data_IF_472925935416
#
_entry.id   IF_472925935416
#
_cell.length_a   1.000
_cell.length_b   1.000
_cell.length_c   1.000
_cell.angle_alpha   90.00
_cell.angle_beta   90.00
_cell.angle_gamma   90.00
#
_symmetry.space_group_name_H-M   'P 1'
#
loop_
_entity.id
_entity.type
_entity.pdbx_description
1 polymer ?
#
# COMPACT_ATOMS: atom_id res chain seq x y z
N UNK A 1 4.76 37.16 76.90
CA UNK A 1 5.18 35.58 77.11
C UNK A 1 4.12 34.94 76.61
N UNK A 2 4.55 34.46 75.26
CA UNK A 2 5.35 33.34 74.93
C UNK A 2 5.16 33.62 73.49
N UNK A 3 6.32 33.96 72.47
CA UNK A 3 6.01 33.89 70.82
C UNK A 3 6.55 32.31 70.75
N UNK A 4 5.96 31.85 70.19
CA UNK A 4 6.26 30.50 69.26
C UNK A 4 7.39 29.82 67.79
N UNK A 5 8.27 29.13 68.27
CA UNK A 5 8.97 28.80 67.40
C UNK A 5 8.54 28.03 66.17
N UNK A 6 8.68 28.46 64.96
CA UNK A 6 8.84 27.34 63.69
C UNK A 6 10.05 27.25 63.09
N UNK A 7 10.93 27.09 62.43
CA UNK A 7 12.49 26.54 61.67
C UNK A 7 11.07 27.00 60.19
N UNK A 8 12.41 27.42 59.69
CA UNK A 8 12.34 27.31 58.16
C UNK A 8 13.53 26.32 58.05
N UNK A 9 12.91 25.29 57.08
CA UNK A 9 14.20 24.58 56.62
C UNK A 9 14.36 24.48 55.36
N UNK A 10 15.47 25.08 55.07
CA UNK A 10 16.21 25.11 53.61
C UNK A 10 16.70 23.87 52.93
N UNK A 11 15.31 23.57 52.00
CA UNK A 11 15.59 22.52 50.86
C UNK A 11 16.53 23.07 49.86
N UNK A 12 17.92 23.11 50.21
CA UNK A 12 18.88 23.14 48.75
C UNK A 12 18.66 22.13 47.46
N UNK A 13 17.97 22.30 46.50
CA UNK A 13 17.81 21.41 45.43
C UNK A 13 19.13 21.66 44.57
N UNK A 14 19.89 20.43 44.49
CA UNK A 14 21.02 20.77 43.54
C UNK A 14 20.67 20.33 42.16
N UNK A 15 20.75 21.67 41.51
CA UNK A 15 20.59 21.26 39.80
C UNK A 15 21.79 19.87 39.41
N UNK A 16 21.41 18.96 39.29
CA UNK A 16 22.05 17.84 38.16
C UNK A 16 21.37 18.37 36.55
N UNK A 17 22.69 18.67 36.47
CA UNK A 17 22.65 19.37 34.61
C UNK A 17 22.22 17.57 34.05
N UNK A 18 20.87 17.25 34.14
CA UNK A 18 20.60 16.24 33.56
C UNK A 18 21.27 16.18 31.75
N UNK A 19 21.78 15.51 31.66
CA UNK A 19 22.22 15.07 30.01
C UNK A 19 21.12 15.17 29.26
N UNK A 20 21.27 15.67 28.24
CA UNK A 20 19.88 15.50 27.37
C UNK A 20 19.79 14.38 26.79
N UNK A 21 18.37 13.73 26.91
CA UNK A 21 17.99 12.37 27.05
C UNK A 21 18.68 12.15 25.19
N UNK A 22 19.67 11.12 24.88
CA UNK A 22 19.99 10.96 23.42
C UNK A 22 18.65 10.56 22.96
N UNK A 23 17.96 11.44 22.29
CA UNK A 23 17.22 11.06 21.33
C UNK A 23 17.16 9.36 20.51
N UNK A 24 16.05 8.66 20.37
CA UNK A 24 16.20 7.37 19.88
C UNK A 24 16.60 7.60 18.46
N UNK A 25 17.55 7.05 17.88
CA UNK A 25 17.88 6.68 16.42
C UNK A 25 16.61 6.64 15.90
N UNK A 26 15.65 6.99 15.57
CA UNK A 26 14.72 6.65 14.81
C UNK A 26 14.90 6.37 13.28
N UNK A 27 16.27 5.85 13.13
CA UNK A 27 16.80 5.44 11.50
C UNK A 27 15.86 4.43 11.37
N UNK A 28 15.41 3.71 9.72
CA UNK A 28 15.44 2.91 9.52
C UNK A 28 13.91 2.69 9.11
N UNK A 29 13.10 1.87 8.67
CA UNK A 29 11.86 1.79 7.94
C UNK A 29 10.96 0.17 8.52
N UNK A 30 9.37 0.83 8.84
CA UNK A 30 8.97 -0.37 9.08
C UNK A 30 7.95 -0.71 7.85
N UNK A 31 8.56 -1.87 7.93
CA UNK A 31 7.52 -3.02 6.76
C UNK A 31 5.96 -2.82 6.50
N UNK A 32 5.05 -2.26 5.72
CA UNK A 32 3.33 -2.11 5.82
C UNK A 32 3.31 -3.12 4.89
N UNK A 33 3.94 -3.48 4.12
CA UNK A 33 3.47 -4.77 3.49
C UNK A 33 4.52 -5.31 2.59
N UNK A 34 4.22 -6.41 2.01
CA UNK A 34 5.10 -6.74 0.72
C UNK A 34 6.05 -6.28 0.03
N UNK A 35 5.66 -4.76 -0.39
CA UNK A 35 6.31 -3.91 -0.96
C UNK A 35 6.58 -2.65 -0.78
N UNK A 36 5.88 -1.91 0.66
CA UNK A 36 5.86 -0.73 1.49
C UNK A 36 6.90 -0.58 2.17
N UNK A 37 7.01 0.38 2.30
CA UNK A 37 8.30 0.57 3.44
C UNK A 37 7.59 2.10 3.75
N UNK A 38 7.79 2.62 5.48
CA UNK A 38 7.27 3.54 6.05
C UNK A 38 8.70 3.86 6.31
N UNK A 39 9.06 4.96 6.30
CA UNK A 39 10.04 5.37 7.31
C UNK A 39 9.93 6.04 8.53
N UNK A 40 10.97 5.45 9.84
CA UNK A 40 10.41 5.95 10.92
C UNK A 40 10.95 6.92 11.30
N UNK A 41 11.29 8.04 10.92
CA UNK A 41 11.64 9.45 10.87
C UNK A 41 10.77 10.37 10.18
N UNK A 42 9.59 9.73 9.54
CA UNK A 42 9.03 10.58 9.23
C UNK A 42 8.40 10.93 7.52
N UNK A 43 9.79 10.67 6.94
CA UNK A 43 10.34 11.21 5.72
C UNK A 43 9.49 11.40 4.80
N UNK A 44 9.04 9.64 5.19
CA UNK A 44 7.70 9.24 3.76
C UNK A 44 7.44 7.45 3.56
N UNK A 45 7.11 7.25 2.64
CA UNK A 45 7.17 5.75 2.10
C UNK A 45 7.69 5.63 0.79
N UNK A 46 8.16 4.40 1.09
CA UNK A 46 9.01 3.66 -0.25
C UNK A 46 8.28 2.97 -0.56
N UNK A 47 8.08 3.50 -2.19
CA UNK A 47 6.84 2.35 -2.78
C UNK A 47 7.28 1.30 -3.50
N UNK A 48 7.45 0.01 -3.46
CA UNK A 48 8.43 -0.71 -4.29
C UNK A 48 7.58 -1.22 -5.51
N UNK A 49 6.35 -0.92 -5.88
CA UNK A 49 5.48 -0.92 -6.90
C UNK A 49 6.19 -0.03 -7.93
N UNK A 50 6.15 1.39 -7.54
CA UNK A 50 6.85 2.82 -8.62
C UNK A 50 7.77 2.26 -8.99
N UNK A 51 8.97 1.27 -8.65
CA UNK A 51 10.25 1.15 -9.06
C UNK A 51 10.08 0.09 -10.50
N UNK A 52 8.90 -0.73 -10.59
CA UNK A 52 8.58 -2.24 -10.87
C UNK A 52 7.73 -1.07 -12.57
N UNK A 53 8.18 -2.01 -13.82
CA UNK A 53 8.22 -1.73 -14.97
C UNK A 53 5.88 -1.98 -14.91
N UNK A 54 5.28 -1.15 -15.91
CA UNK A 54 3.71 -1.63 -15.56
C UNK A 54 3.19 -2.92 -15.53
N UNK A 55 3.98 -4.12 -15.91
CA UNK A 55 3.40 -5.83 -15.59
C UNK A 55 4.04 -5.91 -13.91
N UNK A 56 4.79 -4.92 -13.33
CA UNK A 56 5.27 -5.00 -12.21
C UNK A 56 6.41 -6.17 -11.74
N UNK A 57 7.58 -5.82 -12.68
CA UNK A 57 8.97 -6.69 -12.94
C UNK A 57 9.87 -5.39 -13.21
N UNK A 58 10.86 -5.94 -12.60
CA UNK A 58 12.02 -5.22 -12.29
C UNK A 58 12.86 -5.72 -13.60
N UNK A 59 13.09 -7.22 -14.30
CA UNK A 59 13.53 -7.45 -14.41
C UNK A 59 12.68 -8.92 -15.10
N UNK A 60 13.06 -9.25 -16.55
CA UNK A 60 12.56 -10.26 -16.83
C UNK A 60 13.33 -10.91 -17.99
N UNK A 61 13.20 -12.77 -17.67
CA UNK A 61 14.27 -13.05 -18.81
C UNK A 61 15.99 -12.74 -18.71
N UNK A 62 16.10 -12.01 -17.36
CA UNK A 62 17.61 -11.30 -17.52
C UNK A 62 18.53 -11.95 -17.72
N UNK A 63 19.54 -12.13 -18.64
CA UNK A 63 20.85 -13.46 -18.43
C UNK A 63 21.64 -12.85 -17.53
N UNK A 64 22.17 -13.53 -16.62
CA UNK A 64 23.07 -13.52 -15.87
C UNK A 64 24.39 -14.54 -16.05
N UNK A 65 25.47 -13.72 -15.63
CA UNK A 65 27.01 -14.13 -16.38
C UNK A 65 27.35 -15.35 -15.48
N UNK A 66 27.03 -16.48 -16.09
CA UNK A 66 27.16 -17.92 -15.54
C UNK A 66 28.44 -18.70 -16.11
N UNK A 67 29.22 -19.35 -15.01
CA UNK A 67 30.85 -20.08 -15.33
C UNK A 67 30.70 -21.18 -16.51
N UNK A 68 29.01 -21.39 -16.45
CA UNK A 68 28.69 -22.95 -17.21
C UNK A 68 28.62 -22.69 -18.57
N UNK A 69 29.63 -23.18 -19.03
CA UNK A 69 29.89 -22.76 -20.33
C UNK A 69 28.00 -22.61 -21.08
N UNK A 70 27.56 -24.15 -21.97
CA UNK A 70 26.64 -24.86 -22.64
C UNK A 70 25.38 -24.02 -21.41
N UNK A 71 25.21 -23.03 -21.06
CA UNK A 71 23.84 -23.14 -19.83
C UNK A 71 23.65 -21.60 -19.52
N UNK A 72 22.52 -21.08 -20.23
CA UNK A 72 21.89 -19.78 -20.33
C UNK A 72 21.08 -19.43 -19.25
N UNK A 73 21.34 -18.28 -18.03
CA UNK A 73 20.98 -18.52 -16.68
C UNK A 73 19.98 -17.42 -16.72
N UNK A 74 18.92 -17.07 -16.82
CA UNK A 74 17.72 -16.07 -17.25
C UNK A 74 17.26 -16.09 -15.67
N UNK A 75 17.10 -14.80 -15.16
CA UNK A 75 16.27 -14.45 -13.98
C UNK A 75 15.15 -13.22 -14.40
N UNK A 76 14.23 -13.73 -13.97
CA UNK A 76 13.00 -13.01 -13.59
C UNK A 76 12.47 -12.39 -12.04
N UNK A 77 12.41 -11.33 -12.12
CA UNK A 77 12.23 -10.81 -10.44
C UNK A 77 10.91 -9.68 -10.73
N UNK A 78 10.39 -10.03 -9.72
CA UNK A 78 8.80 -9.00 -9.52
C UNK A 78 9.11 -8.73 -7.96
N UNK A 79 9.03 -7.56 -7.42
CA UNK A 79 9.24 -6.55 -6.14
C UNK A 79 7.65 -6.85 -5.73
N UNK A 80 6.93 -7.11 -6.19
CA UNK A 80 5.64 -6.80 -5.60
C UNK A 80 4.65 -8.12 -5.88
N UNK A 81 4.47 -8.18 -6.76
CA UNK A 81 3.53 -9.10 -7.70
C UNK A 81 4.19 -10.22 -7.67
N UNK A 82 3.30 -11.48 -6.79
CA UNK A 82 3.71 -12.90 -7.57
C UNK A 82 3.55 -13.25 -9.20
N UNK A 83 4.38 -14.34 -9.21
CA UNK A 83 4.08 -14.81 -10.41
C UNK A 83 4.31 -15.84 -10.78
N UNK A 84 4.19 -16.41 -11.72
CA UNK A 84 4.08 -18.05 -11.55
C UNK A 84 5.58 -18.29 -13.28
N UNK A 85 6.33 -19.22 -12.56
CA UNK A 85 6.64 -19.71 -14.44
C UNK A 85 7.34 -20.84 -14.30
N UNK A 86 7.11 -21.67 -15.72
CA UNK A 86 6.23 -20.89 -17.12
C UNK A 86 4.95 -20.68 -16.92
N UNK A 87 3.73 -19.91 -17.31
CA UNK A 87 2.83 -19.16 -17.30
C UNK A 87 1.87 -20.21 -17.79
N UNK A 88 2.36 -21.23 -18.64
CA UNK A 88 0.96 -22.44 -18.61
C UNK A 88 0.95 -23.46 -18.19
N UNK A 89 2.02 -23.49 -16.95
CA UNK A 89 2.22 -24.71 -16.11
C UNK A 89 1.98 -24.72 -14.85
N UNK A 90 0.96 -24.78 -13.96
CA UNK A 90 0.44 -24.97 -12.69
C UNK A 90 1.59 -25.63 -11.80
N UNK A 91 2.34 -26.51 -12.00
CA UNK A 91 3.25 -26.77 -10.77
C UNK A 91 4.83 -27.26 -11.51
N UNK A 92 5.44 -25.55 -11.32
CA UNK A 92 6.72 -25.81 -11.37
C UNK A 92 7.23 -25.30 -10.04
N UNK A 93 8.61 -25.27 -9.41
CA UNK A 93 9.54 -24.35 -8.49
C UNK A 93 9.04 -23.33 -8.03
N UNK A 94 9.00 -22.26 -9.65
CA UNK A 94 8.52 -21.19 -9.78
C UNK A 94 6.96 -20.70 -9.84
N UNK A 95 6.41 -21.45 -8.98
CA UNK A 95 5.03 -21.14 -8.76
C UNK A 95 4.45 -20.19 -8.01
N UNK A 96 3.89 -18.81 -7.77
CA UNK A 96 3.94 -17.75 -6.46
C UNK A 96 4.96 -17.24 -5.84
N UNK A 97 6.08 -16.56 -7.13
CA UNK A 97 7.35 -16.34 -5.95
C UNK A 97 8.07 -15.01 -6.77
N UNK A 98 8.93 -13.94 -6.02
CA UNK A 98 9.27 -13.06 -6.42
C UNK A 98 10.40 -13.57 -7.17
N UNK A 99 11.02 -14.15 -7.04
CA UNK A 99 12.68 -14.49 -7.88
C UNK A 99 12.55 -16.34 -8.21
N UNK A 100 12.92 -15.73 -9.95
CA UNK A 100 13.20 -17.07 -10.72
C UNK A 100 14.17 -17.26 -11.05
N UNK A 101 14.64 -18.31 -11.23
CA UNK A 101 15.92 -18.50 -12.22
C UNK A 101 15.45 -19.79 -13.31
N UNK A 102 15.81 -19.44 -14.30
CA UNK A 102 15.59 -20.45 -15.32
C UNK A 102 16.95 -20.84 -15.63
N UNK A 103 17.51 -21.81 -15.89
CA UNK A 103 18.39 -22.39 -16.18
C UNK A 103 17.87 -23.07 -17.81
N UNK A 104 18.49 -22.65 -18.71
CA UNK A 104 18.34 -23.60 -19.87
C UNK A 104 19.44 -24.11 -20.36
N UNK A 105 19.81 -25.32 -20.28
CA UNK A 105 20.47 -26.41 -20.80
C UNK A 105 20.12 -26.88 -22.12
N UNK A 106 21.53 -26.11 -23.33
CA UNK A 106 21.48 -26.97 -24.61
C UNK A 106 21.66 -27.99 -24.80
N UNK A 107 20.98 -28.73 -25.21
CA UNK A 107 21.63 -30.18 -25.70
C UNK A 107 21.25 -30.48 -27.31
N UNK A 108 22.05 -31.60 -27.85
CA UNK A 108 22.00 -31.41 -29.33
C UNK A 108 20.89 -31.44 -30.55
N UNK A 109 19.74 -31.28 -30.04
CA UNK A 109 18.46 -30.66 -30.53
C UNK A 109 17.49 -29.97 -30.01
N UNK A 110 17.95 -29.37 -28.95
CA UNK A 110 16.73 -28.67 -28.38
C UNK A 110 17.38 -28.08 -26.72
N UNK A 111 16.73 -27.65 -25.66
CA UNK A 111 16.59 -26.98 -24.64
C UNK A 111 16.18 -27.65 -23.68
N UNK A 112 16.49 -27.90 -22.16
CA UNK A 112 15.75 -28.43 -21.19
C UNK A 112 15.86 -27.05 -20.16
N UNK A 113 14.54 -26.40 -19.55
CA UNK A 113 14.41 -25.45 -19.07
C UNK A 113 13.84 -26.31 -17.27
N UNK A 114 15.09 -25.61 -16.43
CA UNK A 114 15.14 -25.79 -15.07
C UNK A 114 14.92 -24.31 -14.75
N UNK A 115 13.68 -24.74 -13.76
CA UNK A 115 13.48 -23.83 -12.91
C UNK A 115 13.69 -23.41 -11.39
N UNK A 116 14.41 -22.88 -10.83
CA UNK A 116 14.72 -22.53 -9.30
C UNK A 116 13.96 -21.31 -8.40
N UNK A 117 13.34 -21.58 -7.50
CA UNK A 117 12.54 -20.76 -6.97
C UNK A 117 13.64 -20.05 -5.95
N UNK A 118 13.84 -18.40 -6.36
CA UNK A 118 15.18 -17.85 -5.68
C UNK A 118 14.24 -16.88 -4.72
N UNK A 119 13.15 -17.08 -4.00
CA UNK A 119 12.40 -15.98 -3.09
C UNK A 119 10.87 -15.90 -2.98
N UNK A 120 10.36 -16.18 -2.53
CA UNK A 120 8.95 -15.74 -2.50
C UNK A 120 9.11 -14.72 -1.75
N UNK A 121 7.17 -13.35 -1.97
CA UNK A 121 7.34 -12.66 -1.25
C UNK A 121 6.77 -12.72 0.26
N UNK A 122 6.42 -14.04 0.89
CA UNK A 122 6.19 -14.17 1.86
C UNK A 122 7.64 -14.19 2.76
N UNK A 123 7.11 -14.15 4.33
CA UNK A 123 8.57 -14.08 4.93
C UNK A 123 9.28 -12.91 4.33
N UNK A 124 9.41 -11.76 3.34
CA UNK A 124 10.41 -11.07 2.97
C UNK A 124 10.88 -10.00 3.89
N UNK A 125 12.00 -9.50 4.40
CA UNK A 125 12.72 -8.92 5.40
C UNK A 125 12.92 -7.53 4.92
N UNK A 126 12.78 -6.50 5.55
CA UNK A 126 13.45 -5.28 4.58
C UNK A 126 14.00 -4.36 5.76
N UNK A 127 14.86 -3.95 5.60
CA UNK A 127 16.20 -3.25 6.06
C UNK A 127 16.70 -2.34 5.86
N UNK A 128 16.78 -0.54 6.29
CA UNK A 128 17.13 0.53 5.60
C UNK A 128 18.43 0.97 6.32
N UNK A 129 19.08 0.90 5.15
CA UNK A 129 20.38 1.93 5.82
C UNK A 129 20.58 3.33 5.46
N UNK A 130 20.43 4.23 6.60
CA UNK A 130 20.48 6.10 6.56
C UNK A 130 21.18 6.55 5.84
N UNK A 131 22.53 5.80 6.27
CA UNK A 131 23.85 6.09 5.62
C UNK A 131 24.08 5.92 4.33
N UNK A 132 23.43 4.81 3.86
CA UNK A 132 24.01 4.44 2.44
C UNK A 132 22.34 4.80 2.01
N UNK A 133 21.41 5.36 1.88
CA UNK A 133 19.93 5.86 1.90
C UNK A 133 19.65 4.32 0.69
N UNK A 134 19.80 3.22 1.52
CA UNK A 134 19.04 2.22 0.74
C UNK A 134 18.49 1.53 1.40
N UNK A 135 17.33 0.81 0.66
CA UNK A 135 16.23 -0.16 1.21
C UNK A 135 16.99 -1.41 0.68
N UNK A 136 17.28 -2.40 1.66
CA UNK A 136 17.57 -4.19 1.16
C UNK A 136 16.29 -4.77 1.54
N UNK A 137 15.88 -5.45 0.47
CA UNK A 137 14.77 -6.35 0.95
C UNK A 137 15.24 -7.65 0.34
N UNK A 138 15.40 -8.53 1.33
CA UNK A 138 15.46 -10.34 1.32
C UNK A 138 14.49 -10.89 1.06
N UNK A 139 14.58 -12.13 0.43
CA UNK A 139 13.40 -13.09 -0.51
C UNK A 139 14.11 -14.16 0.31
N UNK A 140 13.26 -15.30 0.96
CA UNK A 140 13.45 -16.23 1.45
C UNK A 140 12.60 -17.20 0.32
N UNK A 141 13.23 -18.65 -0.21
CA UNK A 141 12.47 -19.59 -0.22
C UNK A 141 11.23 -20.19 0.51
N UNK A 142 11.61 -20.24 1.90
CA UNK A 142 10.83 -20.44 2.81
C UNK A 142 11.20 -19.71 3.85
N UNK A 143 9.78 -19.39 5.39
CA UNK A 143 10.00 -18.43 5.67
C UNK A 143 10.77 -19.08 6.71
N UNK A 144 11.78 -18.16 7.53
CA UNK A 144 13.05 -18.68 8.16
C UNK A 144 14.14 -19.27 7.32
N UNK A 145 14.15 -19.56 6.07
CA UNK A 145 15.09 -19.92 5.19
C UNK A 145 16.20 -18.78 5.13
N UNK A 146 17.65 -19.60 4.92
CA UNK A 146 18.57 -18.01 4.60
C UNK A 146 18.12 -17.80 3.21
N UNK A 147 17.90 -16.33 3.15
CA UNK A 147 17.59 -15.41 1.81
C UNK A 147 18.42 -16.15 0.66
N UNK A 148 17.75 -16.03 -1.29
CA UNK A 148 17.85 -17.04 -1.79
C UNK A 148 18.41 -15.48 -3.33
N UNK A 149 17.57 -14.51 -2.71
CA UNK A 149 17.82 -12.99 -3.63
C UNK A 149 17.77 -11.92 -2.34
N UNK A 150 18.96 -11.02 -2.78
CA UNK A 150 18.90 -9.88 -1.50
C UNK A 150 18.65 -8.67 -2.79
N UNK A 151 17.91 -7.62 -2.87
CA UNK A 151 17.62 -6.23 -3.18
C UNK A 151 18.09 -5.43 -2.88
N UNK A 152 19.16 -4.49 -2.80
CA UNK A 152 19.46 -3.68 -2.64
C UNK A 152 18.67 -2.06 -3.43
N UNK A 153 17.49 -1.58 -2.92
CA UNK A 153 17.25 -0.23 -3.61
C UNK A 153 18.13 1.05 -3.42
N UNK A 154 18.88 1.72 -4.31
CA UNK A 154 19.42 2.77 -3.70
C UNK A 154 18.69 3.88 -4.05
N UNK A 155 18.35 5.02 -3.49
CA UNK A 155 17.68 5.94 -3.86
C UNK A 155 18.62 6.58 -4.68
N UNK A 156 18.77 7.72 -6.01
CA UNK A 156 19.76 8.02 -6.84
C UNK A 156 18.71 8.74 -8.09
N UNK A 157 19.33 9.72 -8.88
CA UNK A 157 18.66 10.26 -9.36
C UNK A 157 18.45 9.55 -11.39
N UNK A 158 19.14 8.96 -11.09
CA UNK A 158 19.72 7.38 -11.99
C UNK A 158 17.98 6.68 -12.28
N UNK A 159 18.08 5.94 -13.18
CA UNK A 159 17.26 4.29 -12.97
C UNK A 159 18.21 3.35 -13.65
N UNK A 160 18.76 2.56 -12.89
CA UNK A 160 19.82 1.65 -13.24
C UNK A 160 19.87 0.49 -12.50
N UNK A 161 19.97 -0.61 -13.05
CA UNK A 161 19.82 -2.30 -12.30
C UNK A 161 21.21 -2.87 -12.79
N UNK A 162 22.11 -3.46 -11.57
CA UNK A 162 23.46 -3.68 -11.47
C UNK A 162 23.04 -5.64 -11.01
N UNK A 163 23.99 -6.33 -11.40
CA UNK A 163 23.95 -7.58 -10.32
C UNK A 163 25.38 -8.03 -10.21
N UNK A 164 25.05 -8.71 -8.84
CA UNK A 164 26.61 -9.47 -8.83
C UNK A 164 27.12 -10.44 -9.88
N UNK A 165 28.52 -9.83 -9.94
CA UNK A 165 29.06 -10.58 -10.81
C UNK A 165 29.05 -12.05 -11.51
N UNK A 166 28.44 -12.89 -10.77
CA UNK A 166 28.75 -14.53 -10.77
C UNK A 166 27.20 -14.99 -10.36
N UNK A 167 26.73 -15.49 -10.93
CA UNK A 167 25.55 -16.98 -10.44
C UNK A 167 26.53 -17.86 -10.46
N UNK A 168 26.83 -17.71 -8.49
CA UNK A 168 27.32 -18.96 -7.90
C UNK A 168 26.38 -19.73 -6.79
N UNK A 169 26.55 -20.68 -6.71
CA UNK A 169 25.71 -22.18 -5.67
C UNK A 169 26.04 -21.66 -4.27
N UNK A 170 26.86 -21.31 -3.88
CA UNK A 170 27.65 -21.03 -2.11
C UNK A 170 26.82 -19.19 -2.09
N UNK A 171 25.87 -18.76 -2.36
CA UNK A 171 25.41 -17.27 -2.01
C UNK A 171 23.79 -17.02 -2.47
N UNK A 172 23.61 -16.13 -1.81
CA UNK A 172 22.33 -14.97 -2.24
C UNK A 172 22.20 -14.97 -3.70
N UNK A 173 21.57 -14.53 -4.51
CA UNK A 173 21.75 -13.62 -5.84
C UNK A 173 21.33 -12.21 -4.87
N UNK A 174 22.69 -11.61 -5.30
CA UNK A 174 22.32 -9.57 -5.20
C UNK A 174 22.40 -8.83 -6.57
N UNK A 175 21.06 -7.71 -6.33
CA UNK A 175 21.05 -6.98 -7.12
C UNK A 175 20.50 -5.63 -6.87
N UNK A 176 21.13 -4.61 -7.58
CA UNK A 176 21.69 -3.30 -6.71
C UNK A 176 20.28 -2.26 -8.00
N UNK A 177 19.64 -2.12 -7.59
CA UNK A 177 18.32 -1.10 -8.22
C UNK A 177 18.52 0.11 -7.78
N UNK A 178 19.17 1.20 -8.96
CA UNK A 178 19.11 2.53 -8.39
C UNK A 178 18.00 3.18 -8.98
N UNK A 179 17.22 4.07 -8.66
CA UNK A 179 15.86 4.40 -9.29
C UNK A 179 15.58 5.75 -8.08
N UNK A 180 14.78 6.77 -8.54
CA UNK A 180 14.38 8.33 -7.66
C UNK A 180 13.15 7.47 -7.01
N UNK A 181 12.60 5.95 -7.14
CA UNK A 181 11.67 5.85 -6.37
C UNK A 181 11.87 4.77 -5.27
N UNK A 182 12.78 5.12 -5.31
CA UNK A 182 13.51 4.09 -4.02
C UNK A 182 13.73 5.38 -2.78
N UNK A 183 13.69 6.28 -2.78
CA UNK A 183 13.46 7.83 -2.48
C UNK A 183 12.09 7.88 -1.90
N UNK A 184 12.25 8.00 -0.16
CA UNK A 184 11.08 8.50 0.52
C UNK A 184 10.31 9.75 -0.30
N UNK A 185 8.82 9.34 -0.01
CA UNK A 185 7.81 9.87 -0.85
C UNK A 185 8.03 9.93 -2.18
N UNK A 186 9.20 10.20 -3.19
CA UNK A 186 9.10 10.41 -4.48
C UNK A 186 8.17 9.64 -5.48
N UNK A 187 7.93 8.68 -5.19
CA UNK A 187 7.03 7.83 -6.36
C UNK A 187 6.13 7.06 -6.02
N UNK A 188 5.58 8.25 -4.69
CA UNK A 188 4.30 7.65 -4.01
C UNK A 188 2.93 8.11 -4.34
N UNK A 189 2.54 7.47 -5.12
CA UNK A 189 1.01 7.57 -5.50
C UNK A 189 0.03 8.11 -4.31
N UNK A 190 -0.57 8.89 -4.15
CA UNK A 190 -1.15 9.09 -3.36
C UNK A 190 -2.17 7.89 -3.13
N UNK A 191 -2.24 7.29 -2.05
CA UNK A 191 -2.89 5.75 -2.28
C UNK A 191 -4.50 6.35 -1.71
N UNK A 192 -5.66 6.85 -2.56
CA UNK A 192 -6.75 7.16 -2.59
C UNK A 192 -7.39 5.96 -1.60
N UNK A 193 -6.92 5.99 -0.06
CA UNK A 193 -7.50 4.92 0.78
C UNK A 193 -9.02 4.78 0.30
N UNK A 194 -9.68 3.65 0.26
CA UNK A 194 -10.94 3.32 0.21
C UNK A 194 -12.02 4.39 0.78
N UNK A 195 -11.43 4.85 2.44
CA UNK A 195 -12.38 5.93 3.10
C UNK A 195 -12.48 7.36 2.64
N UNK A 196 -10.85 7.78 1.82
CA UNK A 196 -10.83 9.18 0.79
C UNK A 196 -11.97 8.71 -0.20
N UNK A 197 -12.07 7.90 -1.04
CA UNK A 197 -12.95 7.59 -2.14
C UNK A 197 -14.46 7.52 -1.79
N UNK A 198 -14.99 6.93 -0.31
CA UNK A 198 -16.04 7.24 0.31
C UNK A 198 -16.44 8.23 0.27
N UNK A 199 -15.68 9.50 1.14
CA UNK A 199 -15.83 10.69 1.11
C UNK A 199 -15.75 11.59 -0.16
N UNK A 200 -15.21 11.68 -1.09
CA UNK A 200 -14.89 11.90 -2.45
C UNK A 200 -16.58 12.25 -3.02
N UNK A 201 -16.78 10.94 -3.10
CA UNK A 201 -18.27 10.59 -3.31
C UNK A 201 -19.22 10.63 -2.43
N UNK A 202 -19.72 11.17 -1.15
CA UNK A 202 -20.03 11.93 0.05
C UNK A 202 -20.44 13.26 -0.14
N UNK A 203 -19.15 14.03 -0.45
CA UNK A 203 -18.76 15.36 -0.61
C UNK A 203 -19.56 15.46 -2.14
N UNK A 204 -19.34 14.93 -2.88
CA UNK A 204 -19.87 15.08 -4.62
C UNK A 204 -21.58 14.68 -4.86
N UNK A 205 -22.13 13.80 -3.67
CA UNK A 205 -23.49 13.61 -3.79
C UNK A 205 -24.32 14.38 -3.19
N UNK A 206 -23.51 15.12 -2.23
CA UNK A 206 -24.15 16.47 -1.54
C UNK A 206 -24.33 17.45 -1.79
N UNK A 207 -22.75 18.12 -2.89
CA UNK A 207 -23.07 18.99 -3.34
C UNK A 207 -23.95 19.05 -4.42
N UNK A 208 -24.08 17.87 -5.61
CA UNK A 208 -24.90 17.66 -6.57
C UNK A 208 -26.36 18.35 -5.80
N UNK A 209 -26.92 17.11 -4.76
CA UNK A 209 -27.92 17.78 -4.06
C UNK A 209 -28.34 19.30 -3.98
N UNK A 210 -27.75 19.52 -3.17
CA UNK A 210 -27.56 21.27 -3.08
C UNK A 210 -28.01 21.99 -4.13
N UNK A 211 -26.87 21.78 -5.48
CA UNK A 211 -27.25 22.39 -6.88
C UNK A 211 -28.32 22.25 -7.26
N UNK A 212 -28.64 20.76 -7.29
CA UNK A 212 -30.24 20.46 -8.16
C UNK A 212 -31.17 21.20 -6.86
N UNK A 213 -31.48 21.27 -5.70
CA UNK A 213 -32.26 22.00 -4.36
C UNK A 213 -31.97 23.21 -4.99
N UNK A 214 -30.93 23.77 -5.35
CA UNK A 214 -30.76 25.69 -5.63
C UNK A 214 -31.65 25.75 -6.97
N UNK A 215 -31.42 24.81 -7.69
CA UNK A 215 -31.79 25.11 -9.33
C UNK A 215 -33.47 24.88 -9.17
N UNK A 216 -33.82 24.42 -8.01
CA UNK A 216 -35.77 23.88 -8.28
C UNK A 216 -36.13 25.08 -7.60
N UNK A 217 -35.13 26.28 -7.19
CA UNK A 217 -35.64 27.33 -6.48
C UNK A 217 -36.53 27.97 -7.07
N UNK A 218 -37.95 28.83 -6.93
CA UNK A 218 -39.16 29.28 -7.55
C UNK A 218 -38.88 30.45 -6.95
N UNK A 219 -38.57 31.44 -7.87
CA UNK A 219 -39.01 32.88 -7.34
C UNK A 219 -40.62 32.99 -7.15
N UNK A 220 -41.15 33.68 -6.17
CA UNK A 220 -42.49 34.24 -6.43
C UNK A 220 -42.50 35.63 -5.79
N UNK A 221 -43.35 36.33 -6.47
CA UNK A 221 -43.34 38.36 -5.62
C UNK A 221 -44.33 38.46 -4.89
N UNK A 222 -43.83 38.92 -3.63
CA UNK A 222 -44.70 39.12 -2.66
C UNK A 222 -45.14 40.93 -2.11
N UNK A 223 -45.53 41.03 -1.62
CA UNK A 223 -45.87 42.95 -1.66
C UNK A 223 -44.74 43.12 -0.82
N UNK A 224 -43.66 42.72 -0.30
CA UNK A 224 -42.44 43.11 0.51
C UNK A 224 -41.11 42.91 -0.73
N UNK A 225 -41.34 42.35 -1.82
CA UNK A 225 -40.16 42.38 -2.36
C UNK A 225 -40.50 40.39 -3.02
N UNK A 226 -39.31 40.31 -4.18
CA UNK A 226 -39.12 38.84 -4.53
C UNK A 226 -38.45 37.92 -3.49
N UNK A 227 -39.08 37.03 -2.98
CA UNK A 227 -38.70 35.63 -1.80
C UNK A 227 -38.18 34.37 -2.98
N UNK A 228 -37.76 33.78 -2.27
CA UNK A 228 -37.66 32.31 -2.70
C UNK A 228 -37.99 31.14 -2.16
N UNK A 229 -38.90 30.69 -2.27
CA UNK A 229 -39.04 28.89 -1.52
C UNK A 229 -38.41 27.76 -2.56
N UNK A 230 -38.02 26.70 -1.83
CA UNK A 230 -37.96 25.67 -2.11
C UNK A 230 -39.52 24.90 -2.60
N UNK A 231 -39.08 24.00 -3.53
CA UNK A 231 -40.01 23.21 -4.18
C UNK A 231 -40.17 21.97 -3.50
N UNK A 232 -41.45 21.58 -2.53
CA UNK A 232 -41.32 20.59 -1.45
C UNK A 232 -41.33 19.53 -2.36
N UNK A 233 -41.61 19.09 -3.35
CA UNK A 233 -41.58 17.60 -4.14
C UNK A 233 -39.96 17.57 -4.33
N UNK A 234 -38.52 18.03 -4.27
CA UNK A 234 -37.38 18.23 -4.19
C UNK A 234 -36.94 18.10 -3.14
N UNK A 235 -37.33 18.69 -2.13
CA UNK A 235 -36.70 18.37 -1.08
C UNK A 235 -37.18 17.58 0.22
N UNK A 236 -38.48 17.25 -0.32
CA UNK A 236 -39.11 16.00 0.82
C UNK A 236 -39.28 14.77 -0.13
N UNK A 237 -38.45 14.61 -1.01
CA UNK A 237 -38.43 12.91 -1.87
C UNK A 237 -38.45 11.73 -1.18
N UNK A 238 -37.19 12.14 0.26
CA UNK A 238 -37.29 10.86 1.37
C UNK A 238 -38.31 11.19 2.30
N UNK A 239 -38.98 12.33 2.74
CA UNK A 239 -39.80 11.71 3.26
C UNK A 239 -41.36 11.51 2.93
N UNK A 240 -41.32 11.46 1.23
CA UNK A 240 -42.59 10.45 0.43
C UNK A 240 -42.02 8.85 0.65
N UNK A 241 -40.94 9.01 0.19
CA UNK A 241 -40.38 7.50 0.22
C UNK A 241 -40.66 6.55 1.67
N UNK A 242 -40.31 6.96 3.04
CA UNK A 242 -40.41 6.56 4.01
C UNK A 242 -42.16 6.62 4.47
N UNK A 243 -42.74 7.49 4.26
CA UNK A 243 -44.05 7.54 4.27
C UNK A 243 -44.85 6.29 3.37
N UNK A 244 -44.58 6.18 2.22
CA UNK A 244 -45.23 5.34 1.30
C UNK A 244 -45.28 3.87 1.51
N UNK A 245 -43.92 3.74 2.17
CA UNK A 245 -43.72 2.37 2.83
C UNK A 245 -44.62 1.93 4.20
N UNK A 246 -45.17 2.85 4.46
CA UNK A 246 -46.10 2.80 6.17
C UNK A 246 -47.38 2.55 5.57
N UNK A 247 -47.70 2.64 4.52
CA UNK A 247 -49.59 2.48 3.94
C UNK A 247 -49.86 0.99 3.12
N UNK A 248 -48.63 0.55 2.90
CA UNK A 248 -48.61 -0.50 1.87
C UNK A 248 -49.09 -2.11 3.01
N UNK A 249 -48.85 -1.78 4.11
CA UNK A 249 -49.29 -2.75 4.83
C UNK A 249 -50.79 -3.24 6.01
N UNK A 250 -51.80 -2.06 5.11
CA UNK A 250 -52.97 -2.09 5.87
C UNK A 250 -53.85 -1.99 5.01
N UNK A 251 -54.10 -3.02 3.85
CA UNK A 251 -55.38 -3.46 3.35
C UNK A 251 -55.41 -4.88 2.72
N UNK A 252 -55.94 -5.90 4.00
CA UNK A 252 -57.09 -7.10 3.19
C UNK A 252 -57.51 -8.03 4.76
N UNK A 253 -58.50 -7.62 5.47
CA UNK A 253 -59.64 -8.30 5.45
C UNK A 253 -61.21 -7.99 5.25
N UNK A 254 -61.40 -9.21 3.83
CA UNK A 254 -63.00 -9.03 3.61
C UNK A 254 -63.88 -9.54 5.11
N UNK A 255 -64.92 -8.84 5.09
CA UNK A 255 -66.41 -9.88 4.91
C UNK A 255 -67.41 -9.31 4.38
N UNK A 256 -67.87 -10.51 3.55
CA UNK A 256 -68.95 -9.88 2.91
C UNK A 256 -70.03 -10.69 3.51
N UNK A 257 -71.28 -10.18 3.84
CA UNK A 257 -72.84 -10.66 4.39
C UNK A 257 -74.09 -9.88 4.10
N UNK A 258 -74.36 -9.81 2.30
CA UNK A 258 -75.67 -10.53 2.31
C UNK A 258 -76.92 -9.84 2.69
N UNK A 259 -77.38 -9.29 1.41
CA UNK A 259 -79.19 -9.12 1.01
C UNK A 259 -80.24 -9.33 2.06
N UNK A 260 -80.79 -8.37 1.95
CA UNK A 260 -82.34 -8.36 1.17
C UNK A 260 -83.05 -8.22 2.61
N UNK A 261 -84.28 -7.69 2.58
CA UNK A 261 -85.65 -7.68 2.75
C UNK A 261 -86.10 -8.99 3.77
#
# INVERSE_FOLDING_TARGET
MVLSVLSVVYFSLGLTAAAPPSEPEHSGCIKVNRCKCLMRDGSGLIDLGSVADEDGFIQRLKPLASAWGNTDVLLTFSPCLPFSQPEDFSITACTDVAACVNIRIHQDNGFINQYLNYGRHEGNKFSYNDSKKTLTVSYSMFPDSEPQTVVHYQCGPGRSITHSQSFSADGPLQMWVESPCACPNACALVDVGPGTIFLIILCLSVTAYFIIGSCALRPFRTSNGVQMAPEDSVWCMICYQLRERSEGGRRKRNYSLTDTL
#
